data_IF_707071803217
#
_entry.id   IF_707071803217
#
_cell.length_a   1.000
_cell.length_b   1.000
_cell.length_c   1.000
_cell.angle_alpha   90.00
_cell.angle_beta   90.00
_cell.angle_gamma   90.00
#
_symmetry.space_group_name_H-M   'P 1'
#
loop_
_entity.id
_entity.type
_entity.pdbx_description
1 polymer ?
#
# COMPACT_ATOMS: atom_id res chain seq x y z
N UNK A 1 16.97 3.09 -19.73
CA UNK A 1 16.14 2.57 -18.58
C UNK A 1 16.95 3.45 -17.22
N UNK A 2 16.13 4.38 -17.17
CA UNK A 2 16.76 5.01 -15.67
C UNK A 2 16.44 3.70 -14.24
N UNK A 3 16.81 4.52 -13.15
CA UNK A 3 17.34 3.81 -12.30
C UNK A 3 15.91 3.38 -11.33
N UNK A 4 15.16 4.26 -11.60
CA UNK A 4 13.56 4.45 -10.97
C UNK A 4 12.83 3.34 -11.84
N UNK A 5 13.08 3.53 -13.41
CA UNK A 5 12.65 2.78 -13.82
C UNK A 5 12.56 1.20 -13.40
N UNK A 6 13.80 0.97 -13.31
CA UNK A 6 14.28 -0.36 -13.11
C UNK A 6 13.65 -1.02 -11.21
N UNK A 7 13.70 0.08 -10.58
CA UNK A 7 13.02 -0.14 -9.25
C UNK A 7 11.87 -0.35 -9.46
N UNK A 8 10.51 0.43 -10.19
CA UNK A 8 9.55 0.64 -10.30
C UNK A 8 9.13 -0.91 -10.99
N UNK A 9 9.93 -1.57 -11.95
CA UNK A 9 9.75 -3.14 -12.45
C UNK A 9 9.80 -4.12 -10.91
N UNK A 10 10.56 -3.85 -10.31
CA UNK A 10 10.78 -4.57 -9.55
C UNK A 10 9.66 -4.56 -8.24
N UNK A 11 9.70 -3.45 -7.67
CA UNK A 11 8.28 -3.34 -7.16
C UNK A 11 6.79 -3.84 -7.62
N UNK A 12 6.56 -3.67 -8.92
CA UNK A 12 5.40 -4.20 -9.45
C UNK A 12 5.76 -6.27 -8.64
N UNK A 13 6.70 -6.46 -8.79
CA UNK A 13 7.21 -8.18 -8.84
C UNK A 13 6.04 -8.50 -6.73
N UNK A 14 7.08 -7.39 -6.12
CA UNK A 14 6.82 -7.52 -4.85
C UNK A 14 4.97 -6.81 -4.50
N UNK A 15 4.58 -5.88 -5.57
CA UNK A 15 3.08 -6.06 -5.22
C UNK A 15 2.30 -7.13 -6.21
N UNK A 16 2.80 -7.83 -6.60
CA UNK A 16 2.17 -9.28 -6.98
C UNK A 16 2.51 -10.12 -6.56
N UNK A 17 3.56 -10.48 -5.28
CA UNK A 17 3.85 -11.49 -4.93
C UNK A 17 2.68 -11.05 -3.69
N UNK A 18 2.92 -9.64 -3.11
CA UNK A 18 1.61 -9.37 -1.51
C UNK A 18 0.60 -9.77 -2.24
N UNK A 19 -0.51 -8.83 -3.14
CA UNK A 19 -1.61 -9.64 -3.96
C UNK A 19 -1.94 -11.22 -4.00
N UNK A 20 -1.23 -12.16 -4.16
CA UNK A 20 -1.36 -12.89 -3.97
C UNK A 20 -0.98 -13.27 -2.38
N UNK A 21 -0.05 -13.44 -1.74
CA UNK A 21 -0.67 -13.40 -0.43
C UNK A 21 -1.19 -13.08 0.42
N UNK A 22 -1.83 -11.94 0.10
CA UNK A 22 -3.27 -11.29 0.74
C UNK A 22 -4.48 -11.97 0.25
N UNK A 23 -4.63 -12.53 -0.94
CA UNK A 23 -5.72 -12.75 -1.78
C UNK A 23 -6.42 -11.23 -2.21
N UNK A 24 -5.93 -10.51 -2.65
CA UNK A 24 -6.40 -9.40 -3.13
C UNK A 24 -6.69 -9.17 -4.67
N UNK A 25 -7.47 -8.24 -4.61
CA UNK A 25 -8.10 -8.23 -5.97
C UNK A 25 -7.20 -8.22 -7.29
N UNK A 26 -7.16 -8.03 -8.55
CA UNK A 26 -6.43 -7.59 -9.47
C UNK A 26 -6.48 -6.34 -9.44
N UNK A 27 -5.16 -5.79 -9.46
CA UNK A 27 -4.42 -4.08 -9.74
C UNK A 27 -5.10 -3.52 -8.06
N UNK A 28 -4.95 -4.11 -7.30
CA UNK A 28 -5.31 -3.61 -6.12
C UNK A 28 -4.26 -2.78 -5.26
N UNK A 29 -3.35 -2.50 -5.91
CA UNK A 29 -1.80 -1.43 -6.16
C UNK A 29 -1.80 -0.64 -7.39
N UNK A 30 -1.31 0.66 -7.24
CA UNK A 30 -0.92 1.28 -8.03
C UNK A 30 0.83 2.15 -8.27
N UNK A 31 1.44 2.40 -9.14
CA UNK A 31 2.50 3.13 -9.17
C UNK A 31 2.14 4.31 -9.89
N UNK A 32 2.31 5.68 -9.50
CA UNK A 32 1.91 7.22 -10.18
C UNK A 32 3.08 7.79 -10.57
N UNK A 33 3.18 7.99 -11.46
CA UNK A 33 4.14 9.15 -11.54
C UNK A 33 3.52 10.87 -11.35
N UNK A 34 4.01 11.68 -10.55
CA UNK A 34 3.47 13.14 -10.67
C UNK A 34 4.77 13.81 -11.30
N UNK A 35 4.01 14.62 -11.74
CA UNK A 35 4.88 15.93 -13.21
C UNK A 35 4.76 17.55 -12.34
N UNK A 36 5.11 17.87 -11.94
CA UNK A 36 4.87 19.79 -11.71
C UNK A 36 3.99 20.23 -13.09
N UNK A 37 2.92 20.55 -12.88
CA UNK A 37 1.88 21.33 -14.09
C UNK A 37 2.27 22.39 -14.17
N UNK A 38 2.97 23.42 -13.49
CA UNK A 38 3.27 24.59 -13.60
C UNK A 38 4.76 25.34 -13.51
N UNK A 39 5.13 26.26 -13.34
CA UNK A 39 6.39 27.22 -12.63
C UNK A 39 7.75 26.62 -14.15
N UNK A 40 8.52 26.77 -13.38
CA UNK A 40 9.66 26.61 -13.83
C UNK A 40 10.26 25.47 -14.16
N UNK A 41 9.81 24.39 -13.18
CA UNK A 41 9.58 22.82 -13.19
C UNK A 41 8.75 21.94 -14.09
N UNK A 42 7.65 22.92 -14.76
CA UNK A 42 6.67 22.31 -15.36
C UNK A 42 7.01 21.28 -16.18
N UNK A 43 6.53 19.88 -16.11
CA UNK A 43 7.02 18.56 -16.97
C UNK A 43 7.87 17.44 -16.20
N UNK A 44 8.66 18.38 -14.84
CA UNK A 44 9.55 17.72 -14.50
C UNK A 44 8.88 16.97 -12.84
N UNK A 45 9.31 15.34 -12.76
CA UNK A 45 8.87 14.33 -12.26
C UNK A 45 9.15 15.17 -10.75
N UNK A 46 8.13 15.35 -10.03
CA UNK A 46 8.27 15.85 -8.52
C UNK A 46 8.40 14.40 -7.51
N UNK A 47 7.85 13.21 -7.94
CA UNK A 47 7.71 11.99 -7.43
C UNK A 47 6.78 10.95 -7.90
N UNK A 48 7.50 9.48 -7.56
CA UNK A 48 6.38 8.69 -7.75
C UNK A 48 5.52 7.97 -6.46
N UNK A 49 4.31 8.22 -6.67
CA UNK A 49 3.32 7.36 -5.35
C UNK A 49 3.57 6.03 -5.30
N UNK A 50 3.07 5.50 -4.47
CA UNK A 50 2.66 4.04 -4.29
C UNK A 50 1.50 3.83 -3.30
N UNK A 51 0.50 3.43 -3.81
CA UNK A 51 -0.98 3.35 -3.40
C UNK A 51 -1.33 1.50 -3.49
N UNK A 52 -2.14 2.22 -2.24
CA UNK A 52 -3.52 0.57 -2.19
C UNK A 52 -4.61 1.28 -3.20
N UNK A 53 -5.51 0.38 -4.32
CA UNK A 53 -6.37 1.04 -4.61
C UNK A 53 -7.26 0.06 -4.50
N UNK A 54 -8.73 0.71 -4.01
CA UNK A 54 -9.75 -0.03 -4.08
C UNK A 54 -10.99 0.39 -5.04
N UNK A 55 -11.52 -0.43 -5.64
CA UNK A 55 -12.68 -0.27 -6.56
C UNK A 55 -14.40 -0.70 -5.86
N UNK A 56 -14.95 0.26 -6.81
CA UNK A 56 -16.18 -0.42 -6.39
C UNK A 56 -16.48 -1.88 -6.04
N UNK A 57 -17.56 -2.26 -5.12
CA UNK A 57 -17.98 -3.30 -4.85
C UNK A 57 -19.24 -3.72 -4.52
N UNK A 58 -20.27 -4.22 -4.55
CA UNK A 58 -20.24 -5.17 -5.97
C UNK A 58 -19.84 -3.81 -7.61
N UNK A 59 -19.25 -4.79 -8.78
CA UNK A 59 -18.39 -3.85 -9.36
C UNK A 59 -19.53 -3.26 -10.17
N UNK A 60 -19.45 -1.84 -10.43
CA UNK A 60 -20.36 -1.27 -11.03
C UNK A 60 -20.08 -1.34 -12.97
N UNK A 61 -20.58 -0.62 -13.83
CA UNK A 61 -20.17 -0.45 -15.24
C UNK A 61 -18.67 0.37 -15.53
N UNK A 62 -18.69 0.78 -14.55
CA UNK A 62 -16.92 1.89 -14.65
C UNK A 62 -16.28 1.16 -13.99
N UNK A 63 -16.55 0.05 -12.84
CA UNK A 63 -15.77 -0.53 -11.65
C UNK A 63 -14.64 0.76 -11.89
N UNK A 64 -15.19 1.65 -10.85
CA UNK A 64 -14.58 2.94 -10.49
C UNK A 64 -13.86 3.11 -9.48
N UNK A 65 -12.89 4.13 -9.13
CA UNK A 65 -11.97 3.68 -7.91
C UNK A 65 -12.99 4.22 -6.58
N UNK A 66 -12.96 3.29 -5.94
CA UNK A 66 -13.67 3.85 -4.36
C UNK A 66 -12.69 4.69 -3.25
N UNK A 67 -11.51 4.14 -3.01
CA UNK A 67 -10.29 4.76 -2.41
C UNK A 67 -9.14 4.59 -3.26
N UNK A 68 -8.34 5.16 -2.68
CA UNK A 68 -7.02 4.95 -3.17
C UNK A 68 -6.58 5.05 -1.75
N UNK A 69 -5.47 4.62 -0.77
CA UNK A 69 -4.33 4.66 0.36
C UNK A 69 -3.22 4.86 0.16
N UNK A 70 -2.68 5.68 0.37
CA UNK A 70 -0.61 5.95 0.25
C UNK A 70 0.02 5.17 0.82
N UNK A 71 0.44 4.00 0.21
CA UNK A 71 1.81 3.65 1.11
C UNK A 71 2.89 4.29 1.37
N UNK A 72 3.76 4.92 0.11
CA UNK A 72 4.87 5.58 0.24
C UNK A 72 5.02 6.46 -0.69
N UNK A 73 5.61 7.66 -0.90
CA UNK A 73 6.27 7.80 -1.77
C UNK A 73 7.68 7.77 -2.68
N UNK A 74 8.19 7.74 -3.65
CA UNK A 74 9.54 7.80 -4.17
C UNK A 74 10.14 9.24 -4.75
N UNK A 75 10.55 9.89 -4.28
CA UNK A 75 11.23 11.27 -4.47
C UNK A 75 12.42 11.49 -5.62
N UNK A 76 12.61 11.63 -6.66
CA UNK A 76 13.48 11.84 -7.67
C UNK A 76 14.91 12.47 -7.05
N UNK A 77 16.24 11.93 -6.62
CA UNK A 77 17.39 12.16 -6.17
C UNK A 77 18.42 12.21 -7.02
N UNK A 78 18.96 12.11 -7.58
CA UNK A 78 20.63 11.82 -8.28
C UNK A 78 21.47 10.93 -7.75
N UNK A 79 21.68 10.57 -6.83
CA UNK A 79 22.35 9.67 -5.94
C UNK A 79 21.58 8.56 -4.98
N UNK A 80 21.17 8.66 -4.91
CA UNK A 80 19.70 7.69 -3.94
C UNK A 80 18.28 7.48 -3.92
N UNK A 81 17.94 6.53 -3.91
CA UNK A 81 16.24 6.37 -4.31
C UNK A 81 16.14 7.08 -2.41
N UNK A 82 14.93 8.16 -2.30
CA UNK A 82 14.50 8.78 -1.91
C UNK A 82 13.51 8.30 -1.13
N UNK A 83 13.01 7.51 -0.12
CA UNK A 83 11.51 7.01 0.16
C UNK A 83 11.09 8.03 1.17
N UNK A 84 9.88 8.60 1.19
CA UNK A 84 8.98 9.20 2.04
C UNK A 84 8.05 8.43 2.50
N UNK A 85 7.81 8.17 3.86
CA UNK A 85 6.98 7.66 4.95
C UNK A 85 6.85 8.05 5.50
N UNK A 86 5.39 8.18 6.15
CA UNK A 86 4.65 8.20 7.13
C UNK A 86 5.35 8.29 8.50
N UNK A 87 5.54 9.43 9.31
CA UNK A 87 6.23 9.19 10.49
C UNK A 87 5.61 8.24 11.20
N UNK A 88 4.00 8.21 11.59
CA UNK A 88 3.64 6.81 12.98
C UNK A 88 3.95 5.39 12.03
N UNK A 89 4.25 5.75 10.54
CA UNK A 89 4.68 4.36 10.10
C UNK A 89 5.66 3.72 10.62
N UNK A 90 6.49 4.98 9.99
CA UNK A 90 8.15 4.60 10.11
C UNK A 90 8.41 4.31 11.52
N UNK A 91 7.98 4.57 12.97
CA UNK A 91 7.82 4.45 14.37
C UNK A 91 7.78 2.51 14.60
N UNK A 92 6.44 2.63 13.82
CA UNK A 92 6.22 0.76 13.81
C UNK A 92 6.99 0.01 13.17
N UNK A 93 7.95 0.19 11.98
CA UNK A 93 8.43 -0.46 10.83
C UNK A 93 10.09 -1.09 11.42
N UNK A 94 10.60 -2.27 11.08
CA UNK A 94 12.07 -2.40 11.49
C UNK A 94 12.54 -1.24 10.86
N UNK A 95 14.02 -0.67 11.45
CA UNK A 95 14.58 0.35 10.85
C UNK A 95 15.80 -0.54 10.14
N UNK A 96 15.74 0.24 8.51
CA UNK A 96 16.58 -0.09 7.81
C UNK A 96 18.18 -0.22 8.11
N UNK A 97 18.75 -1.43 8.26
CA UNK A 97 20.25 -0.86 8.54
C UNK A 97 20.97 -0.29 7.48
N UNK A 98 21.03 -0.16 6.40
CA UNK A 98 21.55 0.60 5.28
C UNK A 98 21.36 1.62 5.05
N UNK A 99 19.99 1.96 5.08
CA UNK A 99 19.47 3.10 4.70
C UNK A 99 19.75 4.66 5.75
N UNK A 100 20.07 5.81 5.01
CA UNK A 100 19.91 6.97 5.76
C UNK A 100 18.71 7.87 5.84
N UNK A 101 18.46 7.91 7.76
CA UNK A 101 17.38 9.02 7.85
C UNK A 101 17.97 10.42 7.23
N UNK A 102 17.27 11.17 6.14
CA UNK A 102 17.68 12.80 5.86
C UNK A 102 16.89 13.24 6.53
N UNK A 103 17.99 14.88 7.35
CA UNK A 103 17.41 15.03 8.12
C UNK A 103 16.72 16.31 7.27
N UNK A 104 15.26 16.72 7.42
CA UNK A 104 14.31 17.61 6.91
C UNK A 104 13.34 17.99 7.88
N UNK A 105 12.76 19.16 7.61
CA UNK A 105 11.84 19.64 8.86
C UNK A 105 10.43 19.31 8.02
N UNK A 106 10.36 18.14 7.42
CA UNK A 106 8.95 17.68 6.86
C UNK A 106 8.42 17.47 7.74
N UNK A 107 7.06 17.48 8.26
CA UNK A 107 6.28 17.42 9.33
C UNK A 107 5.10 16.04 8.87
N UNK A 108 5.20 15.44 8.03
CA UNK A 108 4.37 14.29 7.90
C UNK A 108 5.31 12.92 7.52
N UNK A 109 6.43 13.05 7.54
CA UNK A 109 7.04 12.10 6.61
C UNK A 109 8.77 12.32 6.71
N UNK A 110 8.71 10.78 7.16
CA UNK A 110 10.19 10.35 7.44
C UNK A 110 11.38 10.75 5.84
N UNK A 111 12.18 10.62 5.47
CA UNK A 111 13.18 10.58 4.27
C UNK A 111 13.70 9.62 4.31
N UNK A 112 14.10 8.29 3.90
CA UNK A 112 15.20 7.29 4.29
C UNK A 112 15.90 7.70 2.64
N UNK A 113 17.31 7.35 2.52
CA UNK A 113 18.08 7.37 1.24
C UNK A 113 18.51 6.27 1.47
N UNK A 114 18.67 5.47 0.37
CA UNK A 114 19.18 4.16 -0.12
C UNK A 114 19.78 4.19 -1.34
N UNK A 115 20.80 3.30 -1.07
CA UNK A 115 21.57 3.26 -2.28
C UNK A 115 20.90 3.22 -3.63
N UNK A 116 21.42 2.91 -4.65
CA UNK A 116 20.48 2.61 -6.27
C UNK A 116 21.35 0.73 -6.25
N UNK A 117 22.09 0.28 -5.53
CA UNK A 117 22.27 -1.25 -5.49
C UNK A 117 21.99 -1.45 -4.12
N UNK A 118 21.10 -1.18 -3.64
CA UNK A 118 20.55 -1.16 -1.92
C UNK A 118 19.04 -2.49 -2.03
N UNK A 119 19.61 -3.86 -2.04
CA UNK A 119 18.55 -5.00 -1.92
C UNK A 119 17.44 -4.19 -1.12
N UNK A 120 17.57 -3.95 0.06
CA UNK A 120 16.76 -3.97 1.22
C UNK A 120 15.90 -3.17 1.24
N UNK A 121 15.82 -2.11 0.50
CA UNK A 121 14.79 -1.09 0.09
C UNK A 121 13.54 -1.77 -0.28
N UNK A 122 13.71 -2.81 -1.23
CA UNK A 122 12.38 -4.02 -1.25
C UNK A 122 11.69 -4.51 -0.70
N UNK A 123 12.47 -5.03 0.53
CA UNK A 123 12.22 -5.51 1.82
C UNK A 123 11.43 -4.60 2.80
N UNK A 124 12.08 -3.27 2.59
CA UNK A 124 11.49 -1.82 3.49
C UNK A 124 9.97 -1.38 2.83
N UNK A 125 10.03 -1.57 1.18
CA UNK A 125 9.15 -1.05 0.62
C UNK A 125 7.85 -2.40 1.02
N UNK A 126 8.00 -3.58 1.18
CA UNK A 126 7.15 -4.69 1.01
C UNK A 126 6.56 -4.57 2.47
N UNK A 127 7.31 -4.55 3.84
CA UNK A 127 6.98 -4.38 5.15
C UNK A 127 6.44 -3.15 5.56
N UNK A 128 6.68 -1.69 5.07
CA UNK A 128 5.54 -0.62 4.50
C UNK A 128 4.03 -1.28 4.20
N UNK A 129 4.63 -2.06 3.11
CA UNK A 129 2.70 -2.21 2.32
C UNK A 129 2.27 -3.33 3.31
N UNK A 130 2.93 -4.05 4.01
CA UNK A 130 1.83 -5.08 4.92
C UNK A 130 1.51 -4.56 6.20
N UNK A 131 2.29 -3.48 6.45
CA UNK A 131 1.75 -2.41 7.65
C UNK A 131 0.71 -1.89 7.34
N UNK A 132 0.68 -1.20 6.19
CA UNK A 132 -0.56 -0.46 5.72
C UNK A 132 -1.61 -1.31 5.14
N UNK A 133 -1.55 -2.40 4.86
CA UNK A 133 -2.93 -3.28 4.81
C UNK A 133 -3.33 -3.58 5.71
N UNK A 134 -2.18 -3.86 7.20
CA UNK A 134 -2.59 -4.75 8.43
C UNK A 134 -3.64 -3.33 9.02
N UNK A 135 -3.80 -2.22 8.64
CA UNK A 135 -4.45 -1.00 9.34
C UNK A 135 -5.24 -0.52 8.12
N UNK A 136 -5.46 -1.58 7.19
CA UNK A 136 -6.71 -1.24 5.79
C UNK A 136 -7.61 -1.05 6.61
N UNK A 137 -8.50 0.09 5.89
CA UNK A 137 -10.01 0.25 6.12
C UNK A 137 -10.33 0.89 4.70
N UNK A 138 -11.61 0.04 4.05
CA UNK A 138 -12.43 -0.31 2.96
C UNK A 138 -13.03 1.37 3.16
N UNK A 139 -13.25 1.57 1.97
CA UNK A 139 -14.05 2.52 1.89
C UNK A 139 -15.61 2.65 2.43
N UNK A 140 -16.61 1.46 2.23
CA UNK A 140 -17.44 0.93 2.63
C UNK A 140 -17.63 0.36 4.25
N UNK A 141 -18.41 0.60 5.03
CA UNK A 141 -18.37 -0.50 6.35
C UNK A 141 -19.67 -0.82 6.07
N UNK A 142 -19.73 -2.28 6.33
CA UNK A 142 -20.75 -2.72 6.61
C UNK A 142 -21.26 -4.02 7.59
N UNK A 143 -22.18 -4.81 8.41
CA UNK A 143 -22.37 -5.42 8.75
C UNK A 143 -21.73 -6.74 8.24
N UNK A 144 -22.69 -7.38 7.82
CA UNK A 144 -22.09 -8.94 7.32
C UNK A 144 -22.72 -9.20 5.73
N UNK A 145 -21.46 -9.93 5.01
CA UNK A 145 -22.30 -10.20 3.73
C UNK A 145 -22.86 -11.71 3.22
N UNK A 146 -23.91 -11.77 4.51
CA UNK A 146 -24.48 -12.87 4.86
C UNK A 146 -24.07 -14.22 4.58
N UNK A 147 -22.82 -14.23 4.43
CA UNK A 147 -21.84 -16.25 4.72
C UNK A 147 -21.44 -15.78 5.84
N UNK A 148 -21.98 -15.36 6.78
CA UNK A 148 -21.62 -15.98 8.52
C UNK A 148 -20.97 -16.97 8.45
N UNK A 149 -21.93 -18.43 8.27
CA UNK A 149 -21.82 -19.77 8.60
C UNK A 149 -20.27 -20.15 7.86
N UNK A 150 -20.03 -20.08 6.64
CA UNK A 150 -18.99 -20.09 6.06
C UNK A 150 -17.79 -19.48 6.62
N UNK A 151 -18.19 -18.33 6.72
CA UNK A 151 -16.72 -17.83 7.64
C UNK A 151 -16.60 -18.44 8.61
N UNK A 152 -17.20 -18.64 9.04
CA UNK A 152 -16.87 -19.51 10.74
C UNK A 152 -16.66 -20.82 10.94
N UNK A 153 -17.25 -21.85 10.05
CA UNK A 153 -17.10 -23.01 9.62
C UNK A 153 -15.11 -22.52 9.48
N UNK A 154 -15.02 -22.33 8.43
CA UNK A 154 -13.35 -22.31 7.73
C UNK A 154 -12.67 -21.28 8.69
N UNK A 155 -13.50 -20.29 10.13
CA UNK A 155 -12.81 -19.56 10.73
C UNK A 155 -12.16 -18.24 10.23
N UNK A 156 -12.24 -17.45 9.08
CA UNK A 156 -11.96 -17.06 8.70
C UNK A 156 -12.96 -16.55 7.25
N UNK A 157 -12.84 -14.79 6.88
CA UNK A 157 -13.93 -14.56 5.86
C UNK A 157 -13.53 -14.74 4.51
N UNK A 158 -14.48 -16.17 3.59
CA UNK A 158 -14.76 -16.29 2.69
C UNK A 158 -14.95 -15.34 1.40
N UNK A 159 -15.28 -14.32 1.79
CA UNK A 159 -15.19 -12.82 0.64
C UNK A 159 -14.30 -12.89 -0.35
N UNK A 160 -15.04 -12.74 -1.65
CA UNK A 160 -14.12 -12.97 -2.60
C UNK A 160 -13.16 -11.83 -2.76
N UNK A 161 -13.41 -11.01 -2.50
CA UNK A 161 -12.80 -9.39 -2.77
C UNK A 161 -12.47 -9.02 -1.23
N UNK A 162 -10.78 -8.91 -0.62
CA UNK A 162 -10.67 -9.47 0.11
C UNK A 162 -10.15 -7.70 0.80
N UNK A 163 -10.37 -6.72 -0.12
CA UNK A 163 -10.14 -5.63 0.15
C UNK A 163 -10.99 -4.73 0.76
N UNK A 164 -12.50 -5.30 -0.01
CA UNK A 164 -13.77 -4.78 0.03
C UNK A 164 -14.18 -5.36 1.35
N UNK A 165 -13.92 -6.77 1.66
CA UNK A 165 -13.86 -7.37 3.00
C UNK A 165 -13.80 -6.43 4.25
N UNK A 166 -12.64 -5.96 4.30
CA UNK A 166 -12.15 -4.40 5.39
C UNK A 166 -13.09 -4.05 6.30
N UNK A 167 -14.21 -3.83 5.44
CA UNK A 167 -15.39 -3.59 5.28
C UNK A 167 -16.48 -3.93 5.98
N UNK A 168 -16.23 -5.61 6.46
CA UNK A 168 -16.59 -6.57 7.15
C UNK A 168 -17.16 -6.32 8.77
N UNK A 169 -18.05 -6.07 9.48
CA UNK A 169 -17.64 -6.02 10.74
C UNK A 169 -17.88 -7.18 11.40
N UNK A 170 -18.68 -8.33 10.94
CA UNK A 170 -18.12 -9.65 10.96
C UNK A 170 -17.27 -10.54 10.79
N UNK A 171 -16.20 -10.05 10.03
CA UNK A 171 -14.87 -10.17 9.80
C UNK A 171 -13.90 -10.18 11.18
N UNK A 172 -14.16 -8.93 11.26
CA UNK A 172 -13.47 -7.98 12.57
C UNK A 172 -13.55 -8.95 13.85
N UNK A 173 -15.20 -9.40 13.96
CA UNK A 173 -15.36 -10.47 14.73
C UNK A 173 -14.32 -11.36 15.12
N UNK A 174 -14.97 -12.48 13.78
CA UNK A 174 -14.31 -13.51 13.45
C UNK A 174 -12.67 -13.55 13.84
N UNK A 175 -11.83 -12.31 12.99
CA UNK A 175 -10.24 -12.27 13.40
C UNK A 175 -9.96 -12.05 14.98
N UNK A 176 -10.64 -11.25 15.79
CA UNK A 176 -11.04 -11.37 17.24
C UNK A 176 -11.39 -12.69 18.39
N UNK A 177 -11.48 -13.97 17.26
CA UNK A 177 -12.31 -15.13 17.60
C UNK A 177 -13.41 -15.24 18.47
N UNK A 178 -14.16 -14.00 17.84
CA UNK A 178 -15.48 -14.03 18.60
C UNK A 178 -16.80 -14.35 17.65
N UNK A 179 -17.56 -15.84 18.16
CA UNK A 179 -18.48 -16.25 16.65
C UNK A 179 -19.33 -16.42 17.27
N UNK A 180 -20.83 -15.71 16.91
CA UNK A 180 -22.03 -15.24 18.12
C UNK A 180 -23.09 -16.17 17.43
N UNK A 181 -22.83 -17.07 16.03
CA UNK A 181 -24.45 -17.88 15.98
C UNK A 181 -23.78 -19.28 16.41
#
# INVERSE_FOLDING_TARGET
>A
MNQLDFLKERIIHVFNDLASEFSLPQNSFCITDNFSQAGTRAGKLISTELDIVEYAYPPDRHNSISKTSLILYIKPNPSFFELLIRHDHFQKLPQPATAQVKNVSDKLYTHLLFAFDDVSILEYISANTRYCLSSYSSSNTFGCCSRYKECSDQKQCVHVNKLYAYGCQYRKNLESQNIFY
#
